data_IF_522889073628
#
_entry.id   IF_522889073628
#
_cell.length_a   1.000
_cell.length_b   1.000
_cell.length_c   1.000
_cell.angle_alpha   90.00
_cell.angle_beta   90.00
_cell.angle_gamma   90.00
#
_symmetry.space_group_name_H-M   'P 1'
#
loop_
_entity.id
_entity.type
_entity.pdbx_description
1 polymer ?
#
# COMPACT_ATOMS: atom_id res chain seq x y z
N UNK A 1 16.38 -1.07 -25.70
CA UNK A 1 15.17 -1.28 -24.59
C UNK A 1 14.55 -0.75 -24.05
N UNK A 2 13.05 -1.34 -24.38
CA UNK A 2 11.96 -0.14 -23.41
C UNK A 2 11.77 -1.33 -22.30
N UNK A 3 12.05 -0.33 -21.19
CA UNK A 3 11.35 -1.03 -19.65
C UNK A 3 9.78 -1.77 -20.37
N UNK A 4 9.77 -3.45 -19.58
CA UNK A 4 8.26 -3.63 -19.57
C UNK A 4 7.96 -3.20 -18.09
N UNK A 5 6.29 -3.09 -18.59
CA UNK A 5 5.48 -2.95 -17.22
C UNK A 5 5.35 -3.89 -16.36
N UNK A 6 5.76 -3.84 -15.22
CA UNK A 6 5.55 -5.01 -13.86
C UNK A 6 3.81 -5.61 -14.41
N UNK A 7 3.75 -7.05 -14.37
CA UNK A 7 2.18 -6.93 -14.00
C UNK A 7 1.44 -6.56 -13.69
N UNK A 8 -0.20 -6.48 -13.65
CA UNK A 8 -0.74 -5.86 -12.59
C UNK A 8 -1.67 -7.20 -12.05
N UNK A 9 -1.29 -6.99 -10.71
CA UNK A 9 -2.23 -8.38 -9.73
C UNK A 9 -3.82 -7.62 -9.38
N UNK A 10 -4.55 -9.05 -9.60
CA UNK A 10 -5.77 -8.90 -9.32
C UNK A 10 -6.12 -8.19 -7.86
N UNK A 11 -7.23 -7.70 -7.44
CA UNK A 11 -7.51 -7.35 -6.05
C UNK A 11 -7.18 -8.34 -5.08
N UNK A 12 -7.17 -9.69 -5.37
CA UNK A 12 -7.24 -10.79 -4.40
C UNK A 12 -6.18 -11.47 -4.47
N UNK A 13 -5.29 -11.04 -5.13
CA UNK A 13 -3.95 -11.39 -5.31
C UNK A 13 -2.85 -10.06 -4.59
N UNK A 14 -3.31 -8.62 -4.93
CA UNK A 14 -2.95 -7.53 -4.94
C UNK A 14 -2.83 -8.02 -2.93
N UNK A 15 -4.27 -8.08 -1.98
CA UNK A 15 -4.19 -8.17 -1.06
C UNK A 15 -3.42 -9.04 -0.35
N UNK A 16 -3.22 -10.56 -1.24
CA UNK A 16 -2.48 -11.55 -0.53
C UNK A 16 -0.99 -11.12 -0.21
N UNK A 17 -0.63 -10.69 -1.49
CA UNK A 17 0.47 -10.20 -1.75
C UNK A 17 1.20 -9.14 -0.39
N UNK A 18 0.27 -8.52 -0.40
CA UNK A 18 0.52 -6.92 0.65
C UNK A 18 1.11 -7.76 2.20
N UNK A 19 0.12 -8.80 2.20
CA UNK A 19 -0.09 -9.46 3.56
C UNK A 19 1.14 -10.16 3.94
N UNK A 20 1.44 -10.76 3.12
CA UNK A 20 2.65 -11.42 3.17
C UNK A 20 3.86 -10.19 3.36
N UNK A 21 3.91 -9.54 2.47
CA UNK A 21 4.92 -8.81 2.52
C UNK A 21 5.26 -8.03 4.05
N UNK A 22 3.85 -7.83 4.41
CA UNK A 22 4.22 -7.69 5.83
C UNK A 22 4.61 -7.94 6.68
N UNK A 23 4.10 -9.53 6.60
CA UNK A 23 4.58 -10.40 7.45
C UNK A 23 6.25 -10.69 7.06
N UNK A 24 6.76 -10.58 6.45
CA UNK A 24 7.90 -11.14 5.64
C UNK A 24 9.08 -10.30 5.06
N UNK A 25 8.56 -9.29 4.81
CA UNK A 25 9.23 -7.99 3.70
C UNK A 25 9.53 -6.80 4.24
N UNK A 26 9.32 -5.92 3.82
CA UNK A 26 9.53 -4.22 3.94
C UNK A 26 8.65 -3.55 4.34
N UNK A 27 8.26 -2.50 4.85
CA UNK A 27 6.82 -1.65 4.20
C UNK A 27 7.55 -0.34 4.55
N UNK A 28 7.56 0.26 3.37
CA UNK A 28 8.31 1.53 2.97
C UNK A 28 7.16 3.08 3.28
N UNK A 29 7.34 4.01 3.49
CA UNK A 29 6.72 5.09 3.51
C UNK A 29 6.84 6.07 2.56
N UNK A 30 5.85 6.66 1.87
CA UNK A 30 6.87 7.65 0.82
C UNK A 30 6.95 9.41 1.92
N UNK A 31 7.82 10.22 1.81
CA UNK A 31 7.83 11.47 2.46
C UNK A 31 6.50 12.10 2.66
N UNK A 32 6.11 12.94 1.36
CA UNK A 32 4.39 12.83 1.76
C UNK A 32 3.45 12.30 2.92
N UNK A 33 3.77 10.56 2.47
CA UNK A 33 2.88 9.59 3.73
C UNK A 33 3.41 9.90 5.25
N UNK A 34 4.25 10.13 5.02
CA UNK A 34 5.18 9.89 6.68
C UNK A 34 5.21 11.42 7.37
N UNK A 35 5.59 12.61 6.66
CA UNK A 35 5.32 14.16 6.88
C UNK A 35 4.32 14.91 6.81
N UNK A 36 3.53 14.19 6.20
CA UNK A 36 2.47 15.05 5.59
C UNK A 36 1.06 14.34 6.32
N UNK A 37 0.64 13.33 5.77
CA UNK A 37 -0.76 12.68 5.69
C UNK A 37 -0.62 11.65 6.82
N UNK A 38 0.06 11.34 7.08
CA UNK A 38 0.01 10.72 8.48
C UNK A 38 -0.11 11.27 9.83
N UNK A 39 0.13 12.71 10.10
CA UNK A 39 0.55 13.86 10.79
C UNK A 39 -1.29 14.34 11.00
N UNK A 40 -1.58 14.45 9.64
CA UNK A 40 -2.65 15.55 9.65
C UNK A 40 -4.01 14.49 9.96
N UNK A 41 -4.01 13.17 9.37
CA UNK A 41 -5.02 11.78 9.79
C UNK A 41 -4.58 11.43 11.09
N UNK A 42 -3.54 11.68 12.14
CA UNK A 42 -3.49 11.24 13.18
C UNK A 42 -3.02 9.85 13.40
N UNK A 43 -2.62 9.23 12.58
CA UNK A 43 -2.40 8.15 12.01
C UNK A 43 -0.75 7.85 12.11
N UNK A 44 -0.53 6.73 12.79
CA UNK A 44 0.84 6.06 13.30
C UNK A 44 0.56 4.71 12.24
N UNK A 45 2.34 4.36 12.47
CA UNK A 45 2.57 3.08 11.93
C UNK A 45 1.55 1.72 12.05
N UNK A 46 1.93 1.68 13.41
CA UNK A 46 0.39 0.47 13.75
C UNK A 46 -0.82 0.49 13.15
N UNK A 47 -1.48 1.86 13.14
CA UNK A 47 -2.47 1.66 12.78
C UNK A 47 -2.68 1.50 11.13
N UNK A 48 -1.75 1.83 9.97
CA UNK A 48 -1.47 1.32 8.42
C UNK A 48 -0.73 -0.11 8.54
N UNK A 49 -0.12 -0.66 9.21
CA UNK A 49 0.25 -2.06 9.11
C UNK A 49 -1.20 -2.71 9.82
N UNK A 50 -2.03 -2.23 10.66
CA UNK A 50 -3.51 -3.00 10.59
C UNK A 50 -4.33 -3.03 9.57
N UNK A 51 -4.36 -1.86 8.85
CA UNK A 51 -5.14 -2.05 7.66
C UNK A 51 -4.59 -2.40 6.90
N UNK A 52 -3.16 -2.69 6.52
CA UNK A 52 -2.66 -3.50 5.64
C UNK A 52 -2.70 -4.94 5.86
N UNK A 53 -2.86 -5.35 7.11
CA UNK A 53 -3.57 -6.92 7.66
C UNK A 53 -4.84 -7.38 7.71
N UNK A 54 -5.55 -6.58 7.91
CA UNK A 54 -6.46 -6.90 7.94
C UNK A 54 -7.50 -6.21 6.34
N UNK A 55 -7.38 -5.35 6.00
CA UNK A 55 -7.99 -4.53 5.11
C UNK A 55 -7.61 -5.83 3.45
N UNK A 56 -8.30 -4.86 2.82
CA UNK A 56 -8.50 -5.26 1.37
C UNK A 56 -8.78 -4.05 0.28
N UNK A 57 -8.23 -5.19 -0.72
CA UNK A 57 -8.23 -4.37 -2.40
C UNK A 57 -9.24 -4.84 -2.51
N UNK A 58 -10.10 -3.80 -3.33
CA UNK A 58 -11.19 -3.92 -3.58
C UNK A 58 -11.50 -3.72 -5.13
N UNK A 59 -10.60 -2.36 -5.77
CA UNK A 59 -10.40 -2.17 -6.83
C UNK A 59 -9.30 -2.51 -7.88
N UNK A 60 -9.87 -2.04 -9.13
CA UNK A 60 -8.76 -2.42 -9.51
C UNK A 60 -7.69 -1.71 -9.41
N UNK A 61 -6.27 -1.84 -9.64
CA UNK A 61 -5.24 -1.35 -9.77
C UNK A 61 -5.30 -0.20 -10.85
N UNK A 62 -4.49 0.97 -10.49
CA UNK A 62 -4.41 2.21 -11.26
C UNK A 62 -2.88 2.43 -11.38
N UNK A 63 -2.33 2.71 -12.79
CA UNK A 63 -0.75 2.91 -12.94
C UNK A 63 -0.47 4.39 -12.64
N UNK A 64 0.74 4.27 -12.17
CA UNK A 64 1.42 5.18 -11.59
C UNK A 64 2.72 5.61 -12.38
N UNK A 65 2.56 6.19 -13.54
CA UNK A 65 3.83 6.52 -14.03
C UNK A 65 5.06 7.31 -13.87
N UNK A 66 4.97 7.85 -12.20
CA UNK A 66 6.39 8.42 -11.62
C UNK A 66 7.21 6.98 -10.81
N UNK A 67 6.28 6.64 -10.47
CA UNK A 67 6.15 5.32 -9.38
C UNK A 67 7.17 3.49 -10.79
N UNK A 68 6.71 3.93 -12.17
CA UNK A 68 6.49 3.03 -13.14
C UNK A 68 5.96 1.52 -12.49
N UNK A 69 4.72 1.76 -11.73
CA UNK A 69 4.04 0.66 -11.47
C UNK A 69 2.43 0.67 -10.95
N UNK A 70 1.91 -0.21 -10.36
CA UNK A 70 0.63 -0.26 -9.88
C UNK A 70 0.54 0.15 -8.69
N UNK A 71 -0.45 1.39 -8.73
CA UNK A 71 -1.19 1.60 -7.56
C UNK A 71 -2.40 0.56 -7.13
N UNK A 72 -2.07 0.28 -5.54
CA UNK A 72 -3.16 -1.12 -5.35
C UNK A 72 -3.62 0.03 -3.92
N UNK A 73 -4.91 0.37 -3.61
CA UNK A 73 -5.72 0.83 -2.76
C UNK A 73 -6.29 -0.11 -1.69
N UNK A 74 -5.94 -0.03 -0.47
CA UNK A 74 -6.07 -1.29 0.91
C UNK A 74 -6.85 -0.32 1.42
N UNK A 75 -8.05 -0.76 1.72
CA UNK A 75 -9.80 -0.12 1.98
C UNK A 75 -9.71 -1.20 3.11
N UNK A 76 -9.83 -0.39 4.66
CA UNK A 76 -10.36 -0.94 5.88
C UNK A 76 -10.16 -0.10 7.14
N UNK A 77 -9.63 -0.50 8.38
CA UNK A 77 -10.07 0.61 9.26
C UNK A 77 -8.03 0.33 10.01
N UNK A 78 -8.52 1.51 10.99
CA UNK A 78 -7.25 2.00 11.60
C UNK A 78 -7.74 0.73 13.14
N UNK A 79 -6.61 1.00 13.87
CA UNK A 79 -6.68 -0.04 14.95
C UNK A 79 -7.83 0.66 16.03
N UNK A 80 -8.48 1.84 16.00
CA UNK A 80 -9.79 2.42 16.51
C UNK A 80 -10.86 1.85 15.69
N UNK A 81 -10.68 1.38 14.94
CA UNK A 81 -11.99 1.29 13.85
C UNK A 81 -12.54 1.97 13.19
N UNK A 82 -11.75 3.10 12.68
CA UNK A 82 -12.17 4.50 11.98
C UNK A 82 -11.79 3.58 10.51
N UNK A 83 -12.60 4.44 9.31
CA UNK A 83 -11.86 3.85 8.48
C UNK A 83 -10.66 5.07 7.62
N UNK A 84 -10.05 3.90 7.03
CA UNK A 84 -8.45 4.33 6.73
C UNK A 84 -8.38 3.76 5.57
N UNK A 85 -7.91 4.13 4.54
CA UNK A 85 -7.30 3.69 3.09
C UNK A 85 -5.85 4.47 3.03
N UNK A 86 -5.23 3.10 2.50
CA UNK A 86 -3.86 3.43 2.69
C UNK A 86 -3.15 3.34 0.64
N UNK A 87 -2.71 3.84 0.15
CA UNK A 87 -2.19 3.57 -1.42
C UNK A 87 -1.14 3.13 -1.76
N UNK A 88 -0.88 2.47 -2.04
CA UNK A 88 0.53 1.70 -1.93
C UNK A 88 1.20 0.89 -3.36
N UNK A 89 2.58 0.27 -3.64
CA UNK A 89 3.04 0.15 -4.88
C UNK A 89 4.12 -1.04 -3.98
N UNK A 90 3.20 -1.87 -4.78
CA UNK A 90 4.76 -3.43 -4.71
C UNK A 90 5.33 -3.59 -5.50
N UNK A 91 6.70 -3.58 -4.84
CA UNK A 91 8.13 -4.08 -5.56
C UNK A 91 8.50 -5.26 -5.22
N UNK A 92 8.31 -6.20 -6.20
CA UNK A 92 8.13 -7.63 -5.73
C UNK A 92 10.00 -8.45 -5.47
N UNK A 93 10.54 -7.39 -6.29
CA UNK A 93 12.34 -7.70 -6.71
C UNK A 93 12.63 -7.55 -5.13
N UNK A 94 12.26 -6.16 -4.52
CA UNK A 94 12.50 -6.09 -3.12
C UNK A 94 12.21 -6.30 -2.21
N UNK A 95 10.85 -7.20 -2.30
CA UNK A 95 9.57 -7.63 -1.22
C UNK A 95 9.62 -6.74 -0.12
N UNK A 96 9.15 -5.76 -0.98
CA UNK A 96 8.67 -4.71 -0.35
C UNK A 96 7.29 -3.92 -0.97
N UNK A 97 6.85 -3.43 0.20
CA UNK A 97 5.06 -2.20 0.27
C UNK A 97 6.08 -0.89 0.14
N UNK A 98 5.63 0.12 -0.97
CA UNK A 98 6.00 1.74 -0.11
C UNK A 98 4.12 2.16 -0.29
N UNK A 99 4.20 2.67 0.87
CA UNK A 99 2.84 3.21 1.23
C UNK A 99 3.23 4.67 0.98
N UNK A 100 1.98 4.85 -0.36
CA UNK A 100 2.22 6.47 -0.89
C UNK A 100 1.83 7.44 0.12
N UNK A 101 0.57 7.33 0.55
CA UNK A 101 -0.44 8.16 0.84
C UNK A 101 -1.15 7.43 1.87
N UNK A 102 -2.11 8.48 2.75
CA UNK A 102 -3.18 7.36 3.53
C UNK A 102 -3.98 8.36 3.52
N UNK A 103 -5.59 7.90 3.43
CA UNK A 103 -6.92 9.24 3.87
C UNK A 103 -7.62 8.32 4.23
#
# INVERSE_FOLDING_TARGET
>A
MSPTKPPRLSPLEATRKIRLILQEGTIDYSGHCWLERMPERNVSTLDVEHVLAEGQVIREAEWDSDCFNWKYRVEGTDIEGDELTAITVIFEQDFSVLVVTVF
#
